data_IF_696011456424
#
_entry.id   IF_696011456424
#
_cell.length_a   1.000
_cell.length_b   1.000
_cell.length_c   1.000
_cell.angle_alpha   90.00
_cell.angle_beta   90.00
_cell.angle_gamma   90.00
#
_symmetry.space_group_name_H-M   'P 1'
#
loop_
_entity.id
_entity.type
_entity.pdbx_description
1 polymer ?
#
# COMPACT_ATOMS: atom_id res chain seq x y z
N UNK A 1 14.37 -7.28 14.48
CA UNK A 1 14.46 -7.41 12.88
C UNK A 1 13.63 -7.46 12.00
N UNK A 2 12.28 -7.49 12.17
CA UNK A 2 11.14 -7.25 11.57
C UNK A 2 11.00 -6.16 11.12
N UNK A 3 10.80 -4.95 11.41
CA UNK A 3 11.18 -4.05 11.33
C UNK A 3 12.25 -3.47 9.84
N UNK A 4 13.08 -3.97 10.07
CA UNK A 4 14.46 -3.62 8.88
C UNK A 4 13.73 -4.46 7.87
N UNK A 5 13.13 -5.81 7.84
CA UNK A 5 12.72 -5.76 6.79
C UNK A 5 11.59 -5.60 5.67
N UNK A 6 11.07 -4.66 6.48
CA UNK A 6 9.86 -4.31 6.09
C UNK A 6 10.76 -2.69 5.35
N UNK A 7 11.62 -2.26 6.28
CA UNK A 7 12.17 -1.18 5.33
C UNK A 7 13.04 -1.21 4.73
N UNK A 8 14.09 -2.12 4.46
CA UNK A 8 14.47 -3.02 3.24
C UNK A 8 13.15 -3.85 2.19
N UNK A 9 12.57 -4.49 2.01
CA UNK A 9 11.24 -4.56 1.09
C UNK A 9 10.57 -3.23 0.56
N UNK A 10 10.16 -2.45 1.54
CA UNK A 10 9.74 -0.94 1.18
C UNK A 10 10.58 -0.26 0.14
N UNK A 11 11.97 -0.60 -0.03
CA UNK A 11 13.11 0.57 -0.31
C UNK A 11 13.17 -0.27 -1.73
N UNK A 12 12.69 -2.08 -1.53
CA UNK A 12 12.75 -2.48 -3.07
C UNK A 12 12.08 -2.33 -3.89
N UNK A 13 10.99 -2.31 -3.05
CA UNK A 13 9.29 -2.01 -3.86
C UNK A 13 9.26 -0.52 -4.88
N UNK A 14 10.09 0.30 -3.69
CA UNK A 14 10.10 1.74 -4.28
C UNK A 14 11.26 1.93 -5.46
N UNK A 15 12.17 0.97 -5.94
CA UNK A 15 12.96 1.00 -6.60
C UNK A 15 12.40 0.54 -7.74
N UNK A 16 11.47 -0.86 -6.98
CA UNK A 16 10.87 -1.68 -8.76
C UNK A 16 10.09 -0.57 -9.55
N UNK A 17 9.28 0.22 -8.62
CA UNK A 17 8.13 1.13 -9.18
C UNK A 17 8.78 2.26 -9.65
N UNK A 18 10.08 2.96 -9.58
CA UNK A 18 11.20 3.69 -9.90
C UNK A 18 11.47 3.37 -11.20
N UNK A 19 11.83 2.35 -10.93
CA UNK A 19 13.39 2.08 -12.73
C UNK A 19 12.03 0.65 -13.50
N UNK A 20 11.15 0.07 -13.15
CA UNK A 20 10.71 -0.99 -13.78
C UNK A 20 9.33 -0.39 -14.77
N UNK A 21 8.38 0.06 -13.96
CA UNK A 21 6.95 0.39 -14.08
C UNK A 21 7.29 1.89 -14.83
N UNK A 22 8.05 2.02 -15.34
CA UNK A 22 8.02 3.75 -15.74
C UNK A 22 8.45 3.48 -17.29
N UNK A 23 9.05 1.99 -17.73
CA UNK A 23 9.54 1.30 -18.85
C UNK A 23 8.38 0.13 -19.36
N UNK A 24 7.89 -0.13 -18.56
CA UNK A 24 6.49 -1.41 -18.98
C UNK A 24 5.35 -0.77 -18.93
N UNK A 25 4.79 0.64 -18.61
CA UNK A 25 3.53 1.14 -18.30
C UNK A 25 3.32 2.00 -18.61
N UNK A 26 2.51 2.90 -19.19
CA UNK A 26 2.24 4.51 -20.40
C UNK A 26 2.33 5.07 -19.01
N UNK A 27 3.21 6.36 -18.82
CA UNK A 27 3.28 7.24 -17.76
C UNK A 27 2.33 7.62 -16.18
N UNK A 28 0.65 7.17 -17.12
CA UNK A 28 -0.21 7.33 -15.57
C UNK A 28 -0.61 6.41 -15.01
N UNK A 29 -0.32 5.18 -15.26
CA UNK A 29 -1.36 3.76 -14.98
C UNK A 29 0.39 3.41 -14.08
N UNK A 30 0.50 3.44 -12.94
CA UNK A 30 1.88 2.83 -12.04
C UNK A 30 1.12 2.12 -10.77
N UNK A 31 1.36 0.62 -10.30
CA UNK A 31 1.11 0.32 -9.62
C UNK A 31 1.81 0.74 -8.50
N UNK A 32 1.12 1.03 -7.58
CA UNK A 32 1.16 1.49 -6.50
C UNK A 32 1.52 0.52 -5.00
N UNK A 33 2.96 0.26 -5.07
CA UNK A 33 3.69 -0.76 -4.21
C UNK A 33 3.83 -0.83 -2.37
N UNK A 34 4.32 0.52 -2.46
CA UNK A 34 4.21 1.00 -1.56
C UNK A 34 2.84 1.38 -0.50
N UNK A 35 1.93 1.14 -1.26
CA UNK A 35 0.51 1.75 -1.00
C UNK A 35 -0.20 0.18 -0.29
N UNK A 36 0.52 -0.81 -1.07
CA UNK A 36 -0.27 -2.17 -0.97
C UNK A 36 0.78 -2.29 0.42
N UNK A 37 1.83 -2.51 0.38
CA UNK A 37 2.72 -2.28 1.75
C UNK A 37 2.27 -1.54 2.60
N UNK A 38 2.06 -0.34 2.94
CA UNK A 38 1.00 0.56 3.80
C UNK A 38 -0.19 -0.03 4.33
N UNK A 39 -0.85 -0.72 4.18
CA UNK A 39 -2.17 -1.17 4.00
C UNK A 39 -1.77 -2.72 4.83
N UNK A 40 -1.07 -3.54 4.41
CA UNK A 40 -0.41 -4.38 4.82
C UNK A 40 0.01 -4.37 6.26
N UNK A 41 1.48 -2.87 6.20
CA UNK A 41 1.51 -2.60 7.83
C UNK A 41 0.42 -2.21 8.58
N UNK A 42 -0.60 -1.96 7.93
CA UNK A 42 -1.71 -1.23 8.68
C UNK A 42 -2.13 -2.35 9.52
N UNK A 43 -2.34 -3.47 9.11
CA UNK A 43 -3.19 -4.65 8.80
C UNK A 43 -1.92 -5.56 10.37
N UNK A 44 -1.20 -5.27 9.80
CA UNK A 44 -0.20 -6.57 10.67
C UNK A 44 0.54 -5.89 11.70
N UNK A 45 0.86 -4.94 11.92
CA UNK A 45 1.96 -3.83 12.79
C UNK A 45 1.46 -2.61 13.75
N UNK A 46 2.47 -2.42 14.91
CA UNK A 46 2.16 -1.66 15.77
C UNK A 46 1.47 -0.31 15.39
N UNK A 47 1.18 0.50 16.13
CA UNK A 47 0.51 2.11 15.91
C UNK A 47 1.39 2.98 15.36
N UNK A 48 2.58 2.92 16.36
CA UNK A 48 4.06 3.72 16.19
C UNK A 48 4.77 2.82 15.49
N UNK A 49 5.13 1.93 15.44
CA UNK A 49 6.32 1.57 14.71
C UNK A 49 5.85 1.39 12.71
N UNK A 50 5.07 0.95 12.86
CA UNK A 50 4.12 0.89 11.27
C UNK A 50 3.62 2.48 10.69
N UNK A 51 3.21 3.16 11.92
CA UNK A 51 2.79 4.92 11.49
C UNK A 51 4.30 5.52 10.91
N UNK A 52 5.18 5.05 11.71
CA UNK A 52 6.35 5.94 11.20
C UNK A 52 7.00 5.50 10.19
N UNK A 53 6.97 3.98 9.40
CA UNK A 53 7.74 3.44 8.49
C UNK A 53 6.70 3.93 7.36
N UNK A 54 5.55 3.95 7.34
CA UNK A 54 4.73 4.27 6.28
C UNK A 54 5.01 6.15 5.87
N UNK A 55 5.18 7.60 6.82
CA UNK A 55 5.44 8.38 6.94
C UNK A 55 6.94 8.30 6.50
N UNK A 56 7.60 7.66 6.84
CA UNK A 56 8.95 7.29 6.07
C UNK A 56 8.82 7.70 4.69
N UNK A 57 8.32 6.01 4.22
CA UNK A 57 8.16 5.79 3.13
C UNK A 57 7.58 6.79 2.32
N UNK A 58 6.44 7.61 2.44
CA UNK A 58 5.76 8.64 1.73
C UNK A 58 6.97 9.85 1.71
N UNK A 59 7.63 10.10 3.21
CA UNK A 59 8.90 10.78 2.80
C UNK A 59 9.66 10.10 1.43
N UNK A 60 10.17 9.46 1.86
CA UNK A 60 11.26 9.31 0.89
C UNK A 60 10.81 9.05 -0.79
N UNK A 61 9.35 8.89 -0.74
CA UNK A 61 8.47 8.77 -2.42
C UNK A 61 8.21 10.62 -2.86
N UNK A 62 8.30 11.36 -1.84
CA UNK A 62 7.95 13.48 -2.16
C UNK A 62 9.57 13.27 -2.64
N UNK A 63 10.70 13.32 -2.13
CA UNK A 63 12.21 13.04 -2.26
C UNK A 63 12.23 12.58 -3.80
N UNK A 64 11.77 11.13 -4.08
CA UNK A 64 12.15 11.00 -5.47
C UNK A 64 11.60 11.07 -6.56
N UNK A 65 9.92 11.96 -6.21
CA UNK A 65 8.50 12.32 -6.87
C UNK A 65 9.29 13.38 -7.43
N UNK A 66 10.10 14.09 -6.81
CA UNK A 66 10.21 15.87 -6.59
C UNK A 66 8.98 16.44 -6.23
N UNK A 67 7.83 15.83 -5.36
CA UNK A 67 6.83 16.58 -5.19
C UNK A 67 7.18 17.50 -3.45
N UNK A 68 5.85 18.16 -3.37
CA UNK A 68 6.04 18.78 -1.88
C UNK A 68 5.97 17.84 -1.21
N UNK A 69 7.06 18.16 -0.34
CA UNK A 69 7.78 17.49 1.23
C UNK A 69 6.70 17.10 1.67
N UNK A 70 6.05 16.36 2.04
CA UNK A 70 4.53 15.96 2.81
C UNK A 70 3.87 15.46 2.03
N UNK A 71 4.08 15.41 1.23
CA UNK A 71 2.54 15.02 0.31
C UNK A 71 1.72 13.68 0.69
N UNK A 72 2.74 12.96 0.02
CA UNK A 72 3.17 11.30 -0.15
C UNK A 72 3.03 10.75 1.43
N UNK A 73 4.35 12.04 2.12
CA UNK A 73 4.88 11.45 3.74
C UNK A 73 3.03 11.85 4.70
N UNK A 74 2.29 12.61 4.57
CA UNK A 74 1.25 12.44 5.15
C UNK A 74 0.16 11.72 4.40
N UNK A 75 -0.08 11.69 3.42
CA UNK A 75 -1.42 10.61 2.74
C UNK A 75 -0.63 9.61 2.96
N UNK A 76 0.20 8.37 3.04
CA UNK A 76 0.55 7.50 3.66
C UNK A 76 0.47 7.39 4.99
N UNK A 77 0.73 8.45 5.78
CA UNK A 77 0.33 8.33 7.19
C UNK A 77 -1.14 8.10 7.57
N UNK A 78 -1.90 9.03 6.89
CA UNK A 78 -3.44 9.13 7.15
C UNK A 78 -3.70 7.85 6.51
N UNK A 79 -3.30 7.26 5.65
CA UNK A 79 -4.13 5.91 4.82
C UNK A 79 -3.82 4.91 6.15
N UNK A 80 -2.54 4.73 6.34
CA UNK A 80 -2.41 3.71 7.70
C UNK A 80 -3.07 3.66 8.94
N UNK A 81 -3.48 5.03 9.53
CA UNK A 81 -4.11 5.01 10.74
C UNK A 81 -5.80 4.94 9.73
N UNK A 82 -5.89 5.28 8.91
CA UNK A 82 -7.56 4.67 8.03
C UNK A 82 -7.27 3.07 8.31
N UNK A 83 -6.69 2.49 7.65
CA UNK A 83 -6.43 1.02 7.46
C UNK A 83 -6.94 0.62 8.76
N UNK A 84 -6.02 1.10 9.67
CA UNK A 84 -5.41 0.36 11.04
C UNK A 84 -7.40 0.46 11.62
N UNK A 85 -7.64 1.88 11.73
CA UNK A 85 -9.34 1.66 11.73
C UNK A 85 -9.73 0.98 11.57
N UNK A 86 -10.00 0.48 10.50
CA UNK A 86 -11.18 0.00 9.28
C UNK A 86 -10.54 -1.76 10.37
N UNK A 87 -9.50 -2.26 10.39
CA UNK A 87 -8.58 -3.42 10.36
C UNK A 87 -9.82 -3.51 11.98
N UNK A 88 -9.36 -2.76 12.92
CA UNK A 88 -9.97 -2.52 14.43
C UNK A 88 -11.99 -3.29 14.30
N UNK A 89 -12.43 -2.97 13.34
CA UNK A 89 -13.71 -2.72 13.19
C UNK A 89 -14.24 -4.07 12.50
N UNK A 90 -13.07 -4.46 11.35
CA UNK A 90 -13.70 -5.82 11.07
C UNK A 90 -12.88 -7.05 11.17
N UNK A 91 -13.46 -8.32 11.30
CA UNK A 91 -12.64 -9.36 11.62
C UNK A 91 -11.68 -9.81 10.79
N UNK A 92 -10.47 -10.14 11.01
CA UNK A 92 -9.09 -9.54 10.13
C UNK A 92 -9.12 -10.57 9.99
N UNK A 93 -9.54 -11.98 9.13
CA UNK A 93 -10.04 -13.15 8.86
C UNK A 93 -9.89 -13.75 7.52
N UNK A 94 -10.01 -12.37 6.57
CA UNK A 94 -10.94 -12.93 5.34
C UNK A 94 -9.70 -11.93 4.33
N UNK A 95 -9.42 -12.92 3.40
CA UNK A 95 -8.68 -12.42 2.67
C UNK A 95 -8.96 -11.30 1.68
N UNK A 96 -9.91 -11.08 1.43
CA UNK A 96 -11.28 -10.24 1.28
C UNK A 96 -10.73 -9.09 1.50
N UNK A 97 -10.74 -8.68 3.28
CA UNK A 97 -11.02 -7.44 3.61
C UNK A 97 -9.07 -6.68 2.94
N UNK A 98 -8.14 -7.42 2.93
CA UNK A 98 -7.66 -6.94 2.03
C UNK A 98 -7.31 -6.47 0.82
N UNK A 99 -7.55 -6.62 0.39
CA UNK A 99 -8.44 -6.10 -1.51
C UNK A 99 -8.86 -5.50 -1.27
N UNK A 100 -10.02 -5.39 -0.11
CA UNK A 100 -11.02 -4.12 -0.17
C UNK A 100 -10.36 -3.10 0.88
N UNK A 101 -9.40 -3.09 2.00
CA UNK A 101 -8.47 -2.39 2.04
C UNK A 101 -7.69 -1.37 1.02
N UNK A 102 -7.35 -2.25 0.33
CA UNK A 102 -6.44 -1.89 -1.25
C UNK A 102 -7.13 -1.30 -1.79
N UNK A 103 -8.72 -1.46 -2.36
CA UNK A 103 -9.79 -0.75 -2.67
C UNK A 103 -10.21 0.74 -2.29
N UNK A 104 -10.20 0.66 -1.47
CA UNK A 104 -10.64 1.42 -0.15
C UNK A 104 -9.16 2.67 0.17
N UNK A 105 -8.10 2.26 0.28
CA UNK A 105 -6.91 3.26 0.40
C UNK A 105 -6.40 3.42 -0.57
N UNK A 106 -6.61 3.03 -2.17
CA UNK A 106 -6.60 3.95 -3.32
C UNK A 106 -7.60 5.07 -3.40
N UNK A 107 -8.64 5.08 -3.10
CA UNK A 107 -9.71 5.86 -3.21
C UNK A 107 -9.43 6.73 -2.24
N UNK A 108 -8.86 6.93 -1.13
CA UNK A 108 -8.45 7.71 0.41
C UNK A 108 -7.42 7.84 -0.54
N UNK A 109 -6.17 7.86 -0.61
CA UNK A 109 -4.79 8.01 -1.34
C UNK A 109 -5.55 9.46 -2.51
N UNK A 110 -6.06 8.80 -3.33
CA UNK A 110 -6.59 9.84 -4.86
C UNK A 110 -7.53 11.12 -3.91
N UNK A 111 -8.18 11.06 -3.37
CA UNK A 111 -8.70 11.75 -2.80
C UNK A 111 -7.96 13.14 -1.70
N UNK A 112 -6.72 12.22 -1.17
CA UNK A 112 -5.81 13.12 -0.11
C UNK A 112 -4.91 13.92 -1.23
N UNK A 113 -4.22 13.11 -1.94
CA UNK A 113 -3.48 13.99 -3.65
C UNK A 113 -4.46 15.03 -4.10
N UNK A 114 -5.33 14.62 -4.44
CA UNK A 114 -6.13 16.02 -4.74
C UNK A 114 -6.42 16.47 -3.72
N UNK A 115 -7.04 17.00 -2.38
CA UNK A 115 -6.99 17.46 -1.85
C UNK A 115 -5.76 18.35 -1.82
N UNK A 116 -4.28 17.67 -1.19
CA UNK A 116 -2.86 18.26 -1.53
C UNK A 116 -2.55 18.76 -2.26
N UNK A 117 -3.13 18.78 -3.58
CA UNK A 117 -2.37 18.76 -4.80
C UNK A 117 -3.42 20.28 -5.03
N UNK A 118 -4.44 20.46 -4.73
CA UNK A 118 -5.01 22.11 -5.01
C UNK A 118 -4.51 22.82 -3.32
N UNK A 119 -4.13 22.56 -2.73
CA UNK A 119 -3.36 23.66 -1.55
C UNK A 119 -1.84 23.94 -1.91
N UNK A 120 -1.22 22.82 -2.66
CA UNK A 120 -0.19 23.23 -3.42
C UNK A 120 -0.13 23.72 -4.64
N UNK A 121 -1.05 24.72 -5.30
CA UNK A 121 -1.70 25.07 -6.52
C UNK A 121 -0.91 24.11 -7.77
N UNK A 122 -0.92 22.44 -7.33
CA UNK A 122 -0.40 21.68 -8.39
C UNK A 122 -1.56 21.52 -9.57
N UNK A 123 -1.78 23.09 -10.51
CA UNK A 123 -2.83 22.75 -11.48
C UNK A 123 -3.44 21.35 -12.08
N UNK A 124 -3.10 20.60 -12.76
CA UNK A 124 -3.69 19.82 -13.72
C UNK A 124 -3.81 18.18 -12.79
N UNK A 125 -3.09 18.39 -11.51
CA UNK A 125 -3.15 17.26 -10.43
C UNK A 125 -4.65 16.33 -10.49
N UNK A 126 -5.78 17.35 -10.47
CA UNK A 126 -6.91 16.49 -10.03
C UNK A 126 -7.54 15.59 -11.80
N UNK A 127 -6.95 16.66 -12.45
CA UNK A 127 -7.82 15.98 -13.68
C UNK A 127 -7.15 14.63 -13.73
N UNK A 128 -6.24 14.38 -13.95
CA UNK A 128 -4.86 13.71 -14.18
C UNK A 128 -5.60 11.95 -13.19
N UNK A 129 -5.70 12.68 -11.41
CA UNK A 129 -6.29 11.92 -10.83
C UNK A 129 -7.65 10.94 -11.15
N UNK A 130 -8.55 12.08 -11.84
CA UNK A 130 -10.06 11.75 -11.72
C UNK A 130 -9.72 10.25 -13.19
N UNK A 131 -9.20 11.03 -13.60
CA UNK A 131 -9.13 10.69 -15.24
C UNK A 131 -8.28 8.98 -14.90
N UNK A 132 -7.39 9.01 -14.35
CA UNK A 132 -6.53 7.27 -14.00
C UNK A 132 -7.04 6.77 -12.48
N UNK A 133 -8.30 6.97 -11.86
CA UNK A 133 -8.48 6.29 -10.81
C UNK A 133 -8.86 4.73 -10.93
N UNK A 134 -9.68 5.05 -12.02
CA UNK A 134 -10.30 3.63 -12.14
C UNK A 134 -8.97 2.73 -12.82
N UNK A 135 -8.56 3.08 -13.62
CA UNK A 135 -7.99 1.93 -14.05
C UNK A 135 -6.42 1.64 -12.98
N UNK A 136 -6.07 2.51 -12.37
CA UNK A 136 -5.55 2.45 -11.31
C UNK A 136 -5.80 1.79 -10.11
N UNK A 137 -7.00 1.68 -9.87
CA UNK A 137 -7.54 0.60 -8.57
C UNK A 137 -7.71 -0.34 -9.05
N UNK A 138 -8.09 -1.01 -10.98
CA UNK A 138 -8.22 -2.31 -11.26
C UNK A 138 -6.73 -2.41 -11.04
N UNK A 139 -5.54 -1.87 -11.39
CA UNK A 139 -3.99 -2.09 -11.41
C UNK A 139 -3.43 -2.74 -9.89
N UNK A 140 -3.94 -2.04 -8.93
CA UNK A 140 -3.53 -2.11 -7.59
C UNK A 140 -4.39 -3.28 -7.13
N UNK A 141 -5.77 -3.44 -7.50
CA UNK A 141 -6.54 -4.55 -7.16
C UNK A 141 -5.43 -6.42 -7.54
N UNK A 142 -5.73 -5.62 -8.69
CA UNK A 142 -4.86 -6.82 -9.86
C UNK A 142 -3.11 -7.12 -9.08
N UNK A 143 -2.57 -6.46 -8.88
CA UNK A 143 -0.93 -6.23 -8.30
C UNK A 143 -1.20 -6.63 -6.44
N UNK A 144 -2.36 -6.25 -5.73
CA UNK A 144 -2.41 -6.59 -4.62
C UNK A 144 -3.03 -7.90 -4.94
N UNK A 145 -3.56 -8.54 -5.52
CA UNK A 145 -4.12 -9.95 -5.61
C UNK A 145 -2.82 -11.02 -5.53
N UNK A 146 -1.96 -10.70 -6.65
CA UNK A 146 -1.12 -11.35 -7.21
C UNK A 146 0.02 -11.12 -5.82
N UNK A 147 0.28 -10.11 -5.04
CA UNK A 147 0.87 -10.18 -3.83
C UNK A 147 0.52 -11.08 -2.87
N UNK A 148 -0.86 -11.12 -2.61
CA UNK A 148 -1.18 -12.28 -1.76
C UNK A 148 -1.09 -13.70 -1.87
N UNK A 149 -1.15 -14.03 -3.22
CA UNK A 149 -1.08 -14.79 -3.68
C UNK A 149 -0.11 -15.42 -4.17
N UNK A 150 0.99 -14.61 -3.81
CA UNK A 150 2.59 -15.02 -3.60
C UNK A 150 2.78 -15.06 -2.17
N UNK A 151 2.42 -14.24 -1.59
CA UNK A 151 2.84 -14.55 -0.19
C UNK A 151 2.11 -15.75 0.58
N UNK A 152 0.69 -16.08 0.19
CA UNK A 152 0.57 -17.18 0.70
C UNK A 152 1.13 -18.66 0.08
N UNK A 153 1.67 -18.67 -1.52
CA UNK A 153 2.45 -19.48 -2.38
C UNK A 153 3.28 -19.42 -1.20
N UNK A 154 4.40 -18.70 -0.86
CA UNK A 154 5.55 -18.78 -0.16
C UNK A 154 5.63 -19.25 1.56
N UNK A 155 4.43 -18.75 1.75
CA UNK A 155 4.08 -19.96 3.28
C UNK A 155 3.69 -20.96 3.08
N UNK A 156 3.58 -21.14 2.06
CA UNK A 156 3.30 -22.97 2.24
C UNK A 156 4.83 -23.15 2.13
N UNK A 157 5.93 -22.64 1.54
CA UNK A 157 7.22 -23.09 1.05
C UNK A 157 7.90 -23.13 2.25
N UNK A 158 7.77 -21.99 2.92
CA UNK A 158 8.22 -21.45 4.45
C UNK A 158 7.45 -21.48 5.64
N UNK A 159 7.18 -21.80 6.27
CA UNK A 159 6.66 -21.61 7.79
C UNK A 159 7.38 -20.99 8.45
N UNK A 160 8.75 -20.87 8.74
CA UNK A 160 9.33 -19.83 8.94
C UNK A 160 8.59 -17.88 8.92
N UNK A 161 7.88 -17.81 8.02
CA UNK A 161 7.38 -16.39 7.55
C UNK A 161 6.06 -16.64 8.10
N UNK A 162 5.46 -16.80 9.39
CA UNK A 162 4.43 -17.18 9.90
C UNK A 162 3.81 -15.51 9.72
N UNK A 163 3.13 -15.24 8.83
CA UNK A 163 2.49 -13.84 8.78
C UNK A 163 1.21 -13.95 9.87
N UNK A 164 1.21 -13.32 10.56
CA UNK A 164 0.21 -13.64 11.71
C UNK A 164 -1.24 -13.34 11.19
N UNK A 165 -1.81 -12.90 10.31
CA UNK A 165 -2.86 -12.61 9.40
C UNK A 165 -3.67 -13.96 8.60
N UNK A 166 -2.43 -14.86 7.94
CA UNK A 166 -2.63 -15.90 6.86
C UNK A 166 -2.67 -17.38 7.51
N UNK A 167 -1.71 -17.48 8.65
CA UNK A 167 -1.43 -18.75 9.77
C UNK A 167 -3.29 -19.33 10.34
N UNK A 168 -3.96 -18.74 9.91
CA UNK A 168 -5.02 -19.21 10.51
C UNK A 168 -6.27 -20.02 9.49
N UNK A 169 -5.86 -19.48 8.42
CA UNK A 169 -6.21 -19.47 7.25
C UNK A 169 -6.21 -21.07 6.40
N UNK A 170 -5.29 -21.92 7.27
CA UNK A 170 -4.87 -22.96 7.07
C UNK A 170 -5.55 -23.91 8.21
N UNK A 171 -6.61 -23.39 9.43
CA UNK A 171 -6.83 -24.27 10.29
C UNK A 171 -8.30 -24.40 10.00
N UNK A 172 -8.57 -24.15 8.79
CA UNK A 172 -10.48 -23.86 8.77
C UNK A 172 -10.34 -24.99 7.50
N UNK A 173 -9.69 -25.67 7.02
CA UNK A 173 -10.14 -26.66 6.17
C UNK A 173 -9.53 -27.81 6.52
N UNK A 174 -8.93 -28.12 7.88
CA UNK A 174 -9.15 -29.85 8.27
C UNK A 174 -10.67 -29.67 9.21
N UNK A 175 -11.65 -29.54 9.02
CA UNK A 175 -12.93 -29.93 8.79
C UNK A 175 -13.88 -30.96 8.49
#
# INVERSE_FOLDING_TARGET
>A
MRIAIYFLLGLLFMLFQTVFFPRLFPIYIKPDLLLILVVYLGVNERYGSGGLLAYTFGCLLDVFAGSFMGMYGLTFLILFFTVRGTVSFFNSENPLLLLFLVFCGTLVEAALLILFGFMAQAGDLWLIVIRWIVPQVVVNLLVGGLLLFLATRMQRRFPRFQIPGLSRLNEGYDR
#
